data_IF_395783949720
#
_entry.id   IF_395783949720
#
_cell.length_a   1.000
_cell.length_b   1.000
_cell.length_c   1.000
_cell.angle_alpha   90.00
_cell.angle_beta   90.00
_cell.angle_gamma   90.00
#
_symmetry.space_group_name_H-M   'P 1'
#
loop_
_entity.id
_entity.type
_entity.pdbx_description
1 polymer ?
#
# COMPACT_ATOMS: atom_id res chain seq x y z
N UNK A 1 20.84 -51.46 -47.67
CA UNK A 1 19.67 -51.01 -46.41
C UNK A 1 18.49 -50.58 -47.42
N UNK A 2 17.44 -51.19 -47.63
CA UNK A 2 16.02 -51.06 -48.86
C UNK A 2 15.86 -49.61 -48.54
N UNK A 3 15.01 -48.95 -49.86
CA UNK A 3 14.36 -47.50 -49.61
C UNK A 3 13.60 -47.15 -48.83
N UNK A 4 12.85 -48.56 -48.24
CA UNK A 4 12.04 -48.75 -47.13
C UNK A 4 12.43 -48.34 -45.98
N UNK A 5 13.73 -49.08 -45.73
CA UNK A 5 14.59 -48.73 -44.25
C UNK A 5 15.12 -47.19 -44.32
N UNK A 6 15.13 -46.20 -45.83
CA UNK A 6 15.55 -45.11 -45.24
C UNK A 6 14.21 -43.97 -45.48
N UNK A 7 13.42 -44.69 -45.68
CA UNK A 7 11.94 -43.53 -45.79
C UNK A 7 11.04 -43.87 -44.13
N UNK A 8 11.36 -45.07 -43.57
CA UNK A 8 11.04 -45.04 -41.83
C UNK A 8 11.92 -43.88 -41.50
N UNK A 9 13.20 -44.28 -41.36
CA UNK A 9 14.48 -43.83 -40.92
C UNK A 9 13.67 -41.93 -40.98
N UNK A 10 14.12 -41.45 -42.17
CA UNK A 10 12.97 -40.13 -42.47
C UNK A 10 12.03 -39.72 -41.71
N UNK A 11 10.81 -40.57 -41.84
CA UNK A 11 9.81 -40.19 -41.18
C UNK A 11 9.97 -40.58 -39.43
N UNK A 12 10.93 -40.83 -38.87
CA UNK A 12 10.92 -41.29 -37.39
C UNK A 12 11.73 -40.11 -37.22
N UNK A 13 12.88 -39.41 -37.89
CA UNK A 13 13.70 -38.22 -37.83
C UNK A 13 12.72 -36.85 -38.10
N UNK A 14 11.67 -37.25 -38.64
CA UNK A 14 10.91 -35.81 -39.12
C UNK A 14 9.78 -36.16 -37.72
N UNK A 15 9.16 -37.14 -37.14
CA UNK A 15 8.40 -37.01 -35.98
C UNK A 15 9.15 -36.68 -34.78
N UNK A 16 10.32 -36.99 -34.34
CA UNK A 16 11.13 -36.75 -33.47
C UNK A 16 11.40 -34.94 -33.70
N UNK A 17 12.04 -34.72 -34.72
CA UNK A 17 11.97 -33.35 -34.97
C UNK A 17 10.74 -32.38 -34.93
N UNK A 18 10.01 -32.79 -35.03
CA UNK A 18 8.52 -32.11 -35.12
C UNK A 18 8.07 -32.35 -33.44
N UNK A 19 8.10 -33.59 -32.68
CA UNK A 19 8.01 -33.61 -31.12
C UNK A 19 9.34 -32.52 -30.16
N UNK A 20 10.41 -32.55 -31.09
CA UNK A 20 11.49 -31.39 -30.37
C UNK A 20 10.73 -30.08 -30.82
N UNK A 21 10.10 -29.85 -31.47
CA UNK A 21 9.55 -28.19 -32.10
C UNK A 21 8.32 -28.01 -31.60
N UNK A 22 7.55 -29.20 -30.88
CA UNK A 22 6.16 -29.00 -30.54
C UNK A 22 6.31 -29.79 -28.75
N UNK A 23 7.59 -29.71 -27.88
CA UNK A 23 7.61 -29.21 -27.04
C UNK A 23 6.76 -27.68 -26.20
N UNK A 24 6.02 -27.49 -25.90
CA UNK A 24 5.03 -26.49 -25.37
C UNK A 24 6.47 -25.99 -24.41
N UNK A 25 6.93 -25.00 -24.66
CA UNK A 25 8.07 -24.18 -23.73
C UNK A 25 7.42 -23.68 -22.95
N UNK A 26 7.29 -24.54 -21.88
CA UNK A 26 6.81 -24.18 -20.46
C UNK A 26 6.45 -22.68 -20.29
N UNK A 27 5.44 -21.91 -19.94
CA UNK A 27 5.37 -20.66 -20.04
C UNK A 27 6.05 -19.86 -19.24
N UNK A 28 6.76 -19.13 -19.38
CA UNK A 28 7.15 -18.11 -18.55
C UNK A 28 6.96 -17.90 -17.57
N UNK A 29 7.61 -18.24 -16.11
CA UNK A 29 7.24 -18.23 -14.60
C UNK A 29 6.84 -16.64 -14.62
N UNK A 30 5.49 -16.22 -13.63
CA UNK A 30 5.49 -15.25 -13.72
C UNK A 30 5.27 -14.99 -11.86
N UNK A 31 5.65 -14.01 -11.15
CA UNK A 31 5.10 -13.32 -10.07
C UNK A 31 4.42 -12.26 -10.37
N UNK A 32 3.07 -12.31 -9.09
CA UNK A 32 2.52 -11.07 -8.71
C UNK A 32 2.22 -10.92 -7.49
N UNK A 33 2.35 -9.74 -6.91
CA UNK A 33 2.70 -9.16 -5.44
C UNK A 33 1.17 -8.32 -5.05
N UNK A 34 0.14 -9.46 -4.38
CA UNK A 34 -0.88 -8.52 -3.96
C UNK A 34 -0.11 -8.14 -2.44
N UNK A 35 -0.24 -6.49 -2.43
CA UNK A 35 0.20 -5.98 -1.08
C UNK A 35 -1.09 -5.43 -0.64
N UNK A 36 -1.40 -5.39 0.68
CA UNK A 36 -2.37 -4.63 1.19
C UNK A 36 -1.76 -4.27 2.56
N UNK A 37 -1.95 -2.77 2.43
CA UNK A 37 -1.31 -2.28 3.80
C UNK A 37 -2.18 -2.30 5.29
N UNK A 38 -1.54 -2.68 6.24
CA UNK A 38 -1.92 -2.93 7.84
C UNK A 38 -3.36 -4.73 7.47
N UNK A 39 -2.84 -5.54 6.50
CA UNK A 39 -3.67 -6.80 6.68
C UNK A 39 -3.36 -7.59 7.60
N UNK A 40 -3.99 -8.11 9.14
CA UNK A 40 -3.78 -7.97 10.12
C UNK A 40 -4.40 -9.91 9.98
N UNK A 41 -3.13 -10.43 10.33
CA UNK A 41 -3.41 -11.88 10.26
C UNK A 41 -4.40 -12.38 11.14
N UNK A 42 -4.43 -11.73 12.21
CA UNK A 42 -5.05 -12.38 13.42
C UNK A 42 -6.54 -11.83 12.76
N UNK A 43 -6.90 -10.94 12.25
CA UNK A 43 -8.39 -10.41 11.47
C UNK A 43 -8.72 -11.01 10.73
N UNK A 44 -7.91 -11.34 9.53
CA UNK A 44 -7.75 -12.01 8.64
C UNK A 44 -8.60 -13.91 8.89
N UNK A 45 -7.24 -14.02 10.00
CA UNK A 45 -8.10 -15.60 10.88
C UNK A 45 -9.37 -16.08 11.04
N UNK A 46 -9.47 -14.59 11.90
CA UNK A 46 -10.61 -14.54 12.60
C UNK A 46 -12.00 -14.62 11.85
N UNK A 47 -11.88 -13.79 10.62
CA UNK A 47 -12.68 -13.47 9.64
C UNK A 47 -12.55 -15.13 8.84
N UNK A 48 -11.98 -15.72 8.43
CA UNK A 48 -12.22 -16.70 8.17
C UNK A 48 -12.87 -18.48 8.85
N UNK A 49 -12.28 -18.06 9.79
CA UNK A 49 -12.91 -19.18 11.19
C UNK A 49 -12.94 -18.27 12.63
N UNK A 50 -14.60 -17.60 12.78
CA UNK A 50 -14.30 -16.84 13.85
C UNK A 50 -14.39 -17.55 15.22
N UNK A 51 -14.87 -19.02 14.99
CA UNK A 51 -14.74 -20.25 16.05
C UNK A 51 -13.17 -20.94 16.22
N UNK A 52 -12.39 -20.03 15.56
CA UNK A 52 -10.96 -20.35 16.34
C UNK A 52 -10.65 -19.92 17.61
N UNK A 53 -10.08 -20.79 18.60
CA UNK A 53 -9.53 -19.78 19.86
C UNK A 53 -8.56 -19.01 19.51
N UNK A 54 -7.71 -18.85 18.60
CA UNK A 54 -6.75 -17.64 18.39
C UNK A 54 -8.01 -16.34 18.27
N UNK A 55 -8.92 -16.70 17.91
CA UNK A 55 -10.08 -15.14 17.54
C UNK A 55 -10.10 -14.67 18.61
N UNK A 56 -10.13 -15.26 20.19
CA UNK A 56 -9.74 -14.58 21.33
C UNK A 56 -8.25 -13.74 22.08
N UNK A 57 -7.59 -13.50 20.92
CA UNK A 57 -6.91 -12.62 20.73
C UNK A 57 -6.95 -11.20 20.37
N UNK A 58 -8.18 -11.43 19.73
CA UNK A 58 -9.04 -9.99 18.84
C UNK A 58 -9.05 -8.98 20.45
N UNK A 59 -9.31 -7.88 20.33
CA UNK A 59 -9.89 -7.18 21.75
C UNK A 59 -11.75 -7.26 21.80
N UNK A 60 -12.40 -7.65 22.21
CA UNK A 60 -13.42 -7.57 22.67
C UNK A 60 -13.99 -8.61 21.08
N UNK A 61 -13.50 -10.33 21.38
CA UNK A 61 -13.82 -11.30 20.68
C UNK A 61 -15.21 -11.63 19.98
N UNK A 62 -15.90 -11.34 21.31
CA UNK A 62 -17.80 -11.48 21.07
C UNK A 62 -18.10 -10.62 20.38
N UNK A 63 -17.61 -9.03 20.15
CA UNK A 63 -18.39 -8.02 18.92
C UNK A 63 -17.81 -8.56 18.01
N UNK A 64 -16.68 -8.88 17.51
CA UNK A 64 -16.38 -9.52 16.44
C UNK A 64 -17.07 -10.27 16.00
N UNK A 65 -17.31 -11.65 16.47
CA UNK A 65 -18.08 -12.43 15.75
C UNK A 65 -19.63 -12.15 16.14
N UNK A 66 -20.32 -11.02 16.81
CA UNK A 66 -21.14 -10.54 16.04
C UNK A 66 -21.58 -9.83 15.34
N UNK A 67 -20.73 -8.96 14.56
CA UNK A 67 -20.62 -8.27 13.74
C UNK A 67 -20.64 -9.51 12.12
N UNK A 68 -19.42 -10.78 12.67
CA UNK A 68 -19.38 -11.59 12.09
C UNK A 68 -20.78 -11.82 11.17
N UNK A 69 -21.30 -12.47 12.48
CA UNK A 69 -22.64 -13.51 11.93
C UNK A 69 -23.88 -12.43 11.29
N UNK A 70 -23.84 -10.97 12.07
CA UNK A 70 -24.91 -10.46 11.74
C UNK A 70 -24.42 -9.87 10.31
N UNK A 71 -22.94 -9.44 9.65
CA UNK A 71 -23.13 -9.64 8.19
C UNK A 71 -23.25 -10.76 7.32
N UNK A 72 -22.77 -12.34 7.70
CA UNK A 72 -23.16 -13.27 6.83
C UNK A 72 -24.69 -13.16 7.33
N UNK A 73 -25.82 -13.22 8.02
CA UNK A 73 -26.63 -12.83 8.24
C UNK A 73 -27.64 -12.16 6.68
N UNK A 74 -27.42 -11.22 7.29
CA UNK A 74 -27.65 -9.23 6.58
C UNK A 74 -27.53 -9.58 4.91
N UNK A 75 -26.18 -10.35 4.47
CA UNK A 75 -25.43 -10.41 3.39
C UNK A 75 -26.22 -11.91 2.82
N UNK A 76 -26.48 -12.62 3.74
CA UNK A 76 -27.27 -14.25 2.76
C UNK A 76 -25.78 -14.73 2.16
N UNK A 77 -24.38 -14.82 3.08
CA UNK A 77 -23.17 -14.87 2.41
C UNK A 77 -23.20 -16.32 3.76
N UNK A 78 -22.63 -17.41 2.95
CA UNK A 78 -21.81 -18.58 3.88
C UNK A 78 -20.49 -18.36 4.40
N UNK A 79 -19.81 -17.50 3.99
CA UNK A 79 -18.48 -17.09 4.05
C UNK A 79 -18.05 -15.82 3.96
N UNK A 80 -17.49 -14.84 4.49
CA UNK A 80 -17.20 -13.64 4.25
C UNK A 80 -16.21 -13.42 3.57
N UNK A 81 -15.19 -14.02 3.04
CA UNK A 81 -13.68 -14.15 2.59
C UNK A 81 -13.50 -15.30 1.55
N UNK A 82 -15.29 -15.97 0.62
CA UNK A 82 -14.41 -16.66 -0.05
C UNK A 82 -13.20 -17.09 -1.21
N UNK A 83 -12.66 -15.77 -1.64
CA UNK A 83 -11.88 -15.80 -2.37
C UNK A 83 -10.25 -15.69 -1.90
N UNK A 84 -10.26 -15.36 -1.24
CA UNK A 84 -8.89 -15.26 0.00
C UNK A 84 -8.62 -16.72 0.64
N UNK A 85 -9.83 -17.28 1.59
CA UNK A 85 -10.13 -18.62 1.97
C UNK A 85 -9.76 -19.90 0.87
N UNK A 86 -10.11 -19.45 -0.38
CA UNK A 86 -10.05 -20.55 -1.17
C UNK A 86 -8.28 -21.26 -1.78
N UNK A 87 -8.13 -19.41 -2.07
CA UNK A 87 -7.06 -19.73 -2.90
C UNK A 87 -5.69 -19.75 -1.87
N UNK A 88 -5.97 -18.87 -0.42
CA UNK A 88 -4.44 -18.86 0.31
C UNK A 88 -4.55 -19.99 1.35
N UNK A 89 -6.16 -20.52 1.79
CA UNK A 89 -5.70 -21.15 3.43
C UNK A 89 -6.05 -22.15 2.70
N UNK A 90 -6.90 -22.67 1.69
CA UNK A 90 -7.33 -24.27 1.40
C UNK A 90 -6.91 -24.63 0.08
N UNK A 91 -6.16 -23.98 -0.34
CA UNK A 91 -4.70 -24.38 -1.39
C UNK A 91 -3.70 -23.50 -1.76
N UNK A 92 -3.23 -22.77 -0.75
CA UNK A 92 -2.53 -22.22 -0.75
C UNK A 92 -1.13 -22.57 0.07
N UNK A 93 0.25 -21.94 0.27
CA UNK A 93 0.69 -21.94 1.51
C UNK A 93 0.41 -20.35 2.11
N UNK A 94 0.33 -21.00 3.20
CA UNK A 94 0.80 -19.22 4.51
C UNK A 94 2.19 -19.65 5.36
N UNK A 95 2.78 -18.46 5.47
CA UNK A 95 3.49 -18.02 6.39
C UNK A 95 3.39 -17.08 7.07
N UNK A 96 3.31 -17.54 8.28
CA UNK A 96 4.20 -16.11 9.43
C UNK A 96 5.08 -15.01 8.81
N UNK A 97 4.41 -13.66 8.48
CA UNK A 97 5.79 -12.78 8.22
C UNK A 97 5.87 -11.98 9.94
N UNK A 98 7.22 -11.93 9.95
CA UNK A 98 7.39 -11.18 11.63
C UNK A 98 8.14 -9.76 11.21
N UNK A 99 8.09 -8.65 11.67
CA UNK A 99 8.35 -7.92 11.15
C UNK A 99 9.71 -7.41 12.51
N UNK A 100 10.80 -7.63 12.34
CA UNK A 100 11.60 -7.58 13.66
C UNK A 100 12.17 -6.10 13.82
N UNK A 101 11.67 -5.31 13.15
CA UNK A 101 11.77 -3.94 13.34
C UNK A 101 10.59 -3.07 13.38
N UNK A 102 9.94 -2.08 13.92
CA UNK A 102 9.02 -1.13 13.84
C UNK A 102 8.04 -1.57 12.90
N UNK A 103 6.49 -1.68 12.83
CA UNK A 103 5.89 -2.24 12.15
C UNK A 103 5.05 -1.28 11.65
N UNK A 104 5.92 -0.25 10.31
CA UNK A 104 5.36 1.08 9.97
C UNK A 104 5.27 0.68 8.18
N UNK A 105 4.76 1.25 7.57
CA UNK A 105 4.18 0.82 6.29
C UNK A 105 5.50 1.11 5.31
N UNK A 106 6.24 1.89 5.36
CA UNK A 106 7.51 2.31 4.75
C UNK A 106 8.65 1.16 4.69
N UNK A 107 9.18 1.56 5.63
CA UNK A 107 9.97 0.46 6.61
C UNK A 107 10.05 -0.92 6.04
N UNK A 108 8.56 -1.44 6.48
CA UNK A 108 8.43 -2.94 5.77
C UNK A 108 8.29 -3.26 4.60
N UNK A 109 7.99 -2.11 3.88
CA UNK A 109 7.62 -2.71 2.27
C UNK A 109 8.79 -2.30 1.79
N UNK A 110 10.22 -1.90 2.05
CA UNK A 110 11.56 -1.65 1.83
C UNK A 110 12.11 -2.86 2.37
N UNK A 111 11.98 -3.46 3.29
CA UNK A 111 12.46 -5.09 3.47
C UNK A 111 11.82 -6.12 2.41
N UNK A 112 10.63 -5.57 2.54
CA UNK A 112 9.56 -7.12 1.26
C UNK A 112 9.72 -6.58 0.34
N UNK A 113 10.39 -5.38 -0.46
CA UNK A 113 10.36 -5.05 -1.98
C UNK A 113 12.52 -5.26 -1.99
N UNK A 114 12.95 -5.47 -1.06
CA UNK A 114 14.76 -5.83 -0.94
C UNK A 114 15.21 -6.66 -1.04
N UNK A 115 14.11 -7.61 0.02
CA UNK A 115 15.37 -8.90 0.89
C UNK A 115 16.26 -8.42 1.97
N UNK A 116 16.44 -7.02 2.08
CA UNK A 116 17.18 -6.34 3.29
C UNK A 116 16.87 -5.90 4.01
N UNK A 117 17.67 -5.72 4.95
CA UNK A 117 17.71 -4.91 6.48
C UNK A 117 17.33 -3.14 5.83
N UNK A 118 15.82 -2.74 6.40
CA UNK A 118 15.48 -1.40 5.63
C UNK A 118 16.91 -0.80 6.38
N UNK A 119 17.04 0.12 5.46
CA UNK A 119 17.98 1.38 6.26
C UNK A 119 16.56 2.65 5.72
N UNK A 120 15.78 2.61 5.79
CA UNK A 120 14.42 3.10 5.68
C UNK A 120 13.49 3.20 7.23
N UNK A 121 13.83 3.78 8.08
CA UNK A 121 13.50 3.99 9.24
C UNK A 121 12.18 4.29 9.71
N UNK A 122 11.57 5.28 8.76
CA UNK A 122 9.84 6.06 9.12
C UNK A 122 8.89 5.97 7.79
N UNK A 123 7.94 6.29 8.03
CA UNK A 123 7.33 6.99 6.91
C UNK A 123 7.59 8.24 6.48
N UNK A 124 8.18 9.00 7.17
CA UNK A 124 8.70 10.64 6.72
C UNK A 124 10.25 10.28 6.54
N UNK A 125 10.51 11.28 5.96
CA UNK A 125 12.37 11.59 6.12
C UNK A 125 12.15 12.92 6.56
N UNK A 126 13.14 13.35 7.46
CA UNK A 126 13.97 14.66 8.03
C UNK A 126 15.07 14.93 7.64
N UNK A 127 15.30 15.97 6.74
CA UNK A 127 16.86 16.51 6.39
C UNK A 127 17.25 17.48 7.46
N UNK A 128 18.19 16.86 8.64
CA UNK A 128 18.53 18.31 9.55
C UNK A 128 19.57 19.04 9.04
N UNK A 129 20.25 18.91 7.82
CA UNK A 129 20.57 20.11 7.22
C UNK A 129 20.12 21.31 6.21
N UNK A 130 18.81 20.34 5.89
CA UNK A 130 17.97 21.28 4.96
C UNK A 130 16.85 21.86 5.59
N UNK A 131 16.66 21.52 7.05
CA UNK A 131 15.26 21.43 7.59
C UNK A 131 14.00 21.17 6.98
N UNK A 132 14.39 20.05 5.79
CA UNK A 132 12.86 19.64 5.10
C UNK A 132 12.71 17.78 5.61
N UNK A 133 10.87 18.26 5.35
CA UNK A 133 10.23 17.15 5.99
C UNK A 133 9.04 16.88 4.61
N UNK A 134 9.73 15.40 4.40
CA UNK A 134 8.56 14.87 3.20
C UNK A 134 8.23 13.34 3.68
N UNK A 135 6.66 13.23 3.80
CA UNK A 135 6.26 11.87 4.07
C UNK A 135 6.13 10.82 2.38
N UNK A 136 6.57 9.93 2.93
CA UNK A 136 6.88 8.76 1.22
C UNK A 136 5.00 8.59 1.25
N UNK A 137 4.42 8.37 2.34
CA UNK A 137 2.92 8.14 2.23
C UNK A 137 2.36 9.16 1.39
N UNK A 138 2.87 10.51 1.38
CA UNK A 138 1.73 11.68 0.75
C UNK A 138 1.90 11.33 -0.73
N UNK A 139 0.91 10.34 -0.86
CA UNK A 139 0.09 9.87 -2.63
C UNK A 139 -0.09 10.92 -3.57
N UNK A 140 -0.47 12.20 -2.89
CA UNK A 140 -1.02 13.34 -3.53
C UNK A 140 0.57 14.16 -3.85
N UNK A 141 0.71 14.25 -3.16
CA UNK A 141 2.44 14.99 -3.06
C UNK A 141 3.09 14.55 -4.51
N UNK A 142 3.41 13.22 -3.99
CA UNK A 142 3.84 11.91 -5.04
C UNK A 142 3.18 11.99 -6.80
N UNK A 143 1.89 12.14 -6.28
CA UNK A 143 0.80 12.32 -7.99
C UNK A 143 1.19 13.43 -8.69
N UNK A 144 1.35 14.88 -7.72
CA UNK A 144 1.85 15.93 -8.22
C UNK A 144 3.13 15.77 -8.85
N UNK A 145 4.13 15.72 -7.98
CA UNK A 145 5.28 15.22 -8.54
C UNK A 145 5.44 14.84 -9.80
N UNK A 146 5.02 13.89 -10.19
CA UNK A 146 4.95 12.91 -11.43
C UNK A 146 4.19 13.34 -12.09
N UNK A 147 3.16 14.44 -11.68
CA UNK A 147 2.39 15.45 -13.31
C UNK A 147 3.84 16.50 -13.68
N UNK A 148 4.98 16.91 -12.44
CA UNK A 148 5.54 17.66 -13.51
C UNK A 148 6.84 17.34 -13.56
N UNK A 149 7.27 16.01 -13.85
CA UNK A 149 8.22 15.22 -14.72
C UNK A 149 9.03 14.09 -13.15
N UNK A 150 8.62 13.79 -12.41
CA UNK A 150 9.52 13.12 -11.43
C UNK A 150 9.53 11.98 -12.13
N UNK A 151 10.16 11.04 -12.20
CA UNK A 151 10.06 9.41 -12.56
C UNK A 151 10.22 8.38 -11.74
N UNK A 152 10.34 8.71 -10.04
CA UNK A 152 10.98 7.80 -9.10
C UNK A 152 9.97 8.75 -8.25
N UNK A 153 9.84 7.82 -7.10
CA UNK A 153 9.60 8.38 -5.47
C UNK A 153 11.10 8.91 -4.42
N UNK A 154 10.30 9.51 -3.67
CA UNK A 154 11.33 10.09 -2.62
C UNK A 154 12.00 9.22 -1.95
N UNK A 155 11.21 7.96 -1.78
CA UNK A 155 11.55 6.57 -0.77
C UNK A 155 12.78 5.89 -1.86
N UNK A 156 12.18 5.91 -2.86
CA UNK A 156 13.12 5.17 -3.37
C UNK A 156 14.59 5.72 -3.35
N UNK A 157 14.75 7.22 -3.78
CA UNK A 157 16.23 7.74 -3.62
C UNK A 157 17.02 7.20 -3.13
N UNK A 158 16.65 6.89 -1.44
CA UNK A 158 17.64 6.50 -0.42
C UNK A 158 17.84 4.87 -0.78
N UNK A 159 17.07 3.89 -1.57
CA UNK A 159 17.69 2.64 -1.70
C UNK A 159 18.51 2.97 -2.92
N UNK A 160 18.61 3.93 -3.82
CA UNK A 160 19.07 3.95 -4.60
C UNK A 160 20.77 4.46 -4.26
N UNK A 161 21.10 5.41 -3.77
CA UNK A 161 22.34 5.87 -3.13
C UNK A 161 22.57 4.84 -2.48
N UNK A 162 22.06 4.05 -1.73
CA UNK A 162 22.85 3.01 -1.17
C UNK A 162 23.27 1.84 -1.95
N UNK A 163 22.61 1.92 -3.60
CA UNK A 163 23.57 0.57 -4.39
C UNK A 163 22.14 -0.23 -4.27
N UNK A 164 20.98 -0.71 -3.10
CA UNK A 164 20.04 -2.00 -2.96
C UNK A 164 19.10 -1.94 -3.84
N UNK A 165 19.03 -3.23 -4.66
CA UNK A 165 18.02 -3.03 -5.80
C UNK A 165 16.85 -3.63 -5.06
N UNK A 166 15.95 -3.22 -5.79
CA UNK A 166 14.13 -3.59 -5.33
C UNK A 166 14.23 -5.08 -6.10
N UNK A 167 13.36 -6.11 -5.91
CA UNK A 167 12.92 -7.04 -6.75
C UNK A 167 12.28 -7.35 -7.61
N UNK A 168 11.36 -5.91 -8.38
CA UNK A 168 11.43 -5.65 -9.62
C UNK A 168 12.63 -5.58 -10.26
N UNK A 169 13.60 -4.94 -10.06
CA UNK A 169 14.76 -4.67 -10.77
C UNK A 169 15.61 -6.09 -11.14
N UNK A 170 15.24 -7.10 -10.96
CA UNK A 170 15.66 -8.51 -11.35
C UNK A 170 14.90 -9.15 -12.30
N UNK A 171 13.42 -7.81 -12.57
CA UNK A 171 12.91 -8.51 -14.10
C UNK A 171 13.31 -7.47 -15.38
N UNK A 172 13.26 -7.97 -17.04
CA UNK A 172 13.30 -7.34 -17.66
C UNK A 172 12.48 -5.95 -17.69
N UNK A 173 12.82 -4.78 -17.41
CA UNK A 173 12.88 -3.50 -17.53
C UNK A 173 10.97 -3.02 -18.44
N UNK A 174 10.44 -4.02 -19.44
CA UNK A 174 8.94 -3.88 -20.28
C UNK A 174 8.45 -4.75 -19.15
N UNK A 175 9.10 -5.87 -18.67
CA UNK A 175 8.35 -7.16 -18.37
C UNK A 175 7.93 -6.57 -16.88
N UNK A 176 7.85 -5.33 -16.48
CA UNK A 176 7.45 -5.24 -14.94
C UNK A 176 6.24 -4.31 -15.14
N UNK A 177 5.35 -4.59 -14.33
CA UNK A 177 4.03 -3.13 -14.16
C UNK A 177 4.40 -3.50 -12.27
N UNK A 178 3.85 -2.34 -11.93
CA UNK A 178 3.92 -1.79 -10.16
C UNK A 178 2.64 -0.55 -10.49
N UNK A 179 1.97 -1.01 -9.46
CA UNK A 179 1.15 0.50 -9.07
C UNK A 179 1.65 1.70 -8.58
N UNK A 180 1.43 2.58 -8.23
CA UNK A 180 1.62 3.38 -7.22
C UNK A 180 1.66 3.03 -5.55
N UNK A 181 3.01 2.98 -5.60
CA UNK A 181 3.59 2.51 -4.01
C UNK A 181 4.37 3.33 -3.17
N UNK A 182 5.08 2.87 -2.81
CA UNK A 182 6.06 3.82 -1.80
C UNK A 182 7.63 3.68 -2.79
N UNK A 183 7.70 2.47 -2.99
CA UNK A 183 8.87 2.50 -4.21
C UNK A 183 8.67 2.17 -5.36
N UNK A 184 8.76 2.66 -6.31
CA UNK A 184 8.65 2.04 -7.82
C UNK A 184 9.78 2.87 -8.92
N UNK A 185 10.34 1.96 -10.03
CA UNK A 185 11.10 2.39 -11.11
C UNK A 185 10.59 3.76 -11.66
N UNK A 186 9.04 2.92 -12.11
CA UNK A 186 8.25 3.85 -13.31
C UNK A 186 7.23 4.32 -12.96
N UNK A 187 6.79 5.75 -13.72
CA UNK A 187 6.24 6.40 -12.86
C UNK A 187 4.52 5.42 -13.92
N UNK A 188 3.51 5.10 -12.84
CA UNK A 188 2.28 4.58 -13.16
C UNK A 188 1.34 4.29 -13.60
N UNK A 189 1.70 5.48 -15.50
CA UNK A 189 0.69 6.15 -15.93
C UNK A 189 -0.42 6.37 -16.48
N UNK A 190 -0.04 4.49 -16.31
CA UNK A 190 -1.86 3.36 -16.83
C UNK A 190 -2.64 3.87 -15.66
N UNK A 191 -2.18 3.71 -14.43
CA UNK A 191 -2.84 3.45 -13.32
C UNK A 191 -4.00 5.00 -13.30
N UNK A 192 -2.49 6.29 -13.00
CA UNK A 192 -3.01 7.07 -13.29
C UNK A 192 -4.04 7.91 -14.27
N UNK A 193 -3.76 7.20 -15.64
CA UNK A 193 -4.68 7.79 -16.74
C UNK A 193 -5.83 7.09 -16.16
N UNK A 194 -6.22 5.71 -16.18
CA UNK A 194 -7.53 4.63 -15.65
C UNK A 194 -8.27 5.92 -14.10
N UNK A 195 -7.46 6.60 -12.94
CA UNK A 195 -8.24 7.10 -12.32
C UNK A 195 -8.72 8.43 -13.03
N UNK A 196 -7.42 8.83 -13.82
CA UNK A 196 -8.07 9.89 -14.44
C UNK A 196 -9.28 9.54 -15.32
N UNK A 197 -9.67 8.74 -16.15
CA UNK A 197 -10.65 8.28 -16.56
C UNK A 197 -11.46 7.66 -16.11
N UNK A 198 -11.84 7.34 -14.86
CA UNK A 198 -12.82 7.05 -14.01
C UNK A 198 -13.49 7.93 -13.14
N UNK A 199 -12.27 9.17 -12.72
CA UNK A 199 -12.72 10.58 -12.01
C UNK A 199 -14.00 11.52 -12.90
N UNK A 200 -13.75 11.33 -14.34
CA UNK A 200 -13.90 12.21 -15.75
C UNK A 200 -15.37 11.38 -15.50
N UNK A 201 -15.18 10.22 -16.16
CA UNK A 201 -16.05 9.39 -16.58
C UNK A 201 -16.94 8.31 -15.87
N UNK A 202 -16.72 8.16 -15.04
CA UNK A 202 -16.98 7.02 -13.43
C UNK A 202 -16.71 5.48 -14.52
N UNK A 203 -16.30 5.51 -15.17
CA UNK A 203 -16.36 4.20 -15.91
C UNK A 203 -18.05 4.33 -17.22
N UNK A 204 -18.54 5.18 -16.94
CA UNK A 204 -19.52 5.29 -18.14
C UNK A 204 -19.29 5.88 -18.99
N UNK A 205 -19.65 5.72 -20.57
CA UNK A 205 -19.74 6.73 -21.80
C UNK A 205 -20.78 7.60 -21.20
N UNK A 206 -20.82 8.95 -20.67
CA UNK A 206 -21.41 10.02 -20.71
C UNK A 206 -21.15 11.00 -22.06
N UNK A 207 -21.55 11.51 -22.57
CA UNK A 207 -21.79 12.51 -23.59
C UNK A 207 -22.16 14.21 -23.06
N UNK A 208 -23.06 13.95 -21.78
CA UNK A 208 -22.83 15.62 -21.37
C UNK A 208 -22.37 15.88 -20.08
N UNK A 209 -21.53 17.31 -20.23
CA UNK A 209 -20.89 17.63 -19.37
C UNK A 209 -21.72 17.77 -18.41
N UNK A 210 -22.83 18.88 -18.62
CA UNK A 210 -23.41 19.38 -16.97
C UNK A 210 -23.76 18.17 -16.11
N UNK A 211 -24.08 16.52 -16.43
CA UNK A 211 -24.13 15.87 -15.76
C UNK A 211 -23.05 15.40 -14.76
N UNK A 212 -21.34 15.33 -15.51
CA UNK A 212 -20.69 15.21 -15.32
C UNK A 212 -20.02 16.18 -13.87
N UNK A 213 -20.67 17.60 -14.10
CA UNK A 213 -20.16 18.58 -13.13
C UNK A 213 -21.33 18.48 -11.87
N UNK A 214 -22.65 18.51 -11.81
CA UNK A 214 -24.02 17.96 -11.26
C UNK A 214 -23.63 16.82 -10.14
N UNK A 215 -22.75 15.80 -10.88
CA UNK A 215 -22.36 14.58 -10.20
C UNK A 215 -21.40 14.86 -9.42
N UNK A 216 -20.37 15.14 -9.78
CA UNK A 216 -19.21 15.95 -8.81
C UNK A 216 -19.39 16.71 -7.26
N UNK A 217 -20.26 17.93 -7.87
CA UNK A 217 -20.83 18.46 -6.84
C UNK A 217 -21.52 17.77 -5.81
N UNK A 218 -22.22 16.75 -6.40
CA UNK A 218 -22.87 15.94 -5.21
C UNK A 218 -22.24 15.24 -4.78
N UNK A 219 -21.33 14.33 -4.96
CA UNK A 219 -20.06 14.04 -4.59
C UNK A 219 -19.32 14.53 -3.57
N UNK A 220 -19.17 15.80 -4.16
CA UNK A 220 -18.03 16.38 -3.06
C UNK A 220 -18.79 17.25 -1.58
N UNK A 221 -20.62 16.96 -1.78
CA UNK A 221 -21.37 17.23 -1.23
C UNK A 221 -21.54 15.86 0.25
N UNK A 222 -21.50 15.02 -0.35
CA UNK A 222 -21.85 13.37 0.26
C UNK A 222 -20.89 12.83 0.85
N UNK A 223 -19.62 13.21 0.66
CA UNK A 223 -18.25 12.69 1.08
C UNK A 223 -17.84 11.73 0.14
N UNK A 224 -16.81 12.11 -0.88
CA UNK A 224 -16.25 10.97 -1.97
C UNK A 224 -16.00 10.25 -1.38
N UNK A 225 -16.02 8.61 -1.35
CA UNK A 225 -15.34 7.67 -1.14
C UNK A 225 -14.60 6.99 -2.06
N UNK A 226 -13.20 8.15 -1.97
CA UNK A 226 -12.18 8.06 -3.11
C UNK A 226 -11.08 7.15 -3.04
N UNK A 227 -10.84 6.57 -1.51
CA UNK A 227 -10.30 4.81 -1.68
C UNK A 227 -10.53 4.18 -1.97
N UNK A 228 -12.22 3.68 -1.69
CA UNK A 228 -13.04 2.27 -2.31
C UNK A 228 -12.92 1.95 -3.70
N UNK A 229 -13.01 3.32 -4.44
CA UNK A 229 -13.01 3.72 -5.86
C UNK A 229 -11.78 3.28 -6.31
N UNK A 230 -10.60 3.93 -5.71
CA UNK A 230 -9.18 3.96 -6.22
C UNK A 230 -8.49 2.36 -6.19
N UNK A 231 -9.04 1.72 -4.92
CA UNK A 231 -8.36 0.47 -5.22
C UNK A 231 -9.33 -0.89 -5.91
N UNK A 232 -10.64 -0.36 -6.57
CA UNK A 232 -11.22 -1.25 -6.95
C UNK A 232 -10.85 -1.02 -8.52
N UNK A 233 -10.34 0.30 -8.72
CA UNK A 233 -10.03 0.53 -10.24
C UNK A 233 -8.47 0.12 -10.58
N UNK A 234 -8.05 -0.40 -9.45
CA UNK A 234 -6.82 -0.97 -9.36
C UNK A 234 -6.46 -2.12 -9.62
N UNK A 235 -7.25 -2.67 -9.16
CA UNK A 235 -8.08 -4.08 -8.78
C UNK A 235 -8.35 -4.59 -10.43
N UNK A 236 -9.64 -3.94 -11.23
CA UNK A 236 -9.82 -3.94 -12.68
C UNK A 236 -8.40 -3.68 -13.56
N UNK A 237 -7.71 -2.99 -13.03
CA UNK A 237 -6.24 -2.67 -14.11
C UNK A 237 -5.84 -3.97 -13.72
N UNK A 238 -5.35 -4.02 -12.58
CA UNK A 238 -4.62 -5.20 -12.12
C UNK A 238 -4.96 -6.87 -12.98
N UNK A 239 -6.13 -7.02 -13.11
CA UNK A 239 -6.67 -8.24 -13.70
C UNK A 239 -6.54 -7.76 -15.33
N UNK A 240 -6.64 -6.77 -15.97
CA UNK A 240 -6.12 -6.72 -17.11
C UNK A 240 -4.78 -6.50 -18.07
N UNK A 241 -3.81 -6.24 -16.77
CA UNK A 241 -2.43 -6.68 -16.90
C UNK A 241 -1.74 -7.61 -17.06
N UNK A 242 -2.74 -8.82 -15.91
CA UNK A 242 -2.32 -9.71 -16.12
C UNK A 242 -2.77 -10.47 -17.55
N UNK A 243 -3.57 -10.46 -18.21
CA UNK A 243 -4.09 -10.57 -19.31
C UNK A 243 -3.88 -9.81 -20.72
N UNK A 244 -2.70 -8.66 -20.35
CA UNK A 244 -2.41 -8.05 -21.26
C UNK A 244 -1.18 -8.80 -22.56
N UNK A 245 -1.12 -8.66 -23.63
CA UNK A 245 -0.27 -9.59 -24.36
C UNK A 245 0.58 -8.20 -25.26
N UNK A 246 2.23 -8.99 -25.42
CA UNK A 246 2.57 -8.19 -26.21
C UNK A 246 2.77 -7.88 -27.58
N UNK A 247 3.19 -7.54 -28.49
CA UNK A 247 3.08 -7.46 -29.94
C UNK A 247 3.23 -9.05 -30.55
N UNK A 248 3.66 -9.85 -29.95
CA UNK A 248 4.35 -11.25 -30.31
C UNK A 248 2.79 -12.29 -29.79
N UNK A 249 1.88 -11.75 -28.99
CA UNK A 249 0.61 -12.71 -28.67
C UNK A 249 0.53 -12.58 -27.48
N UNK A 250 2.05 -13.27 -26.75
CA UNK A 250 2.29 -13.77 -25.57
C UNK A 250 1.88 -12.39 -24.37
N UNK A 251 1.59 -13.18 -23.06
CA UNK A 251 1.41 -12.14 -21.74
C UNK A 251 2.50 -11.59 -21.44
N UNK A 252 2.33 -9.96 -21.40
CA UNK A 252 3.21 -9.34 -21.51
C UNK A 252 4.21 -9.20 -20.07
N UNK A 253 3.84 -8.86 -19.00
CA UNK A 253 4.87 -8.70 -17.96
C UNK A 253 5.23 -10.68 -17.19
N UNK A 254 5.91 -10.43 -16.96
CA UNK A 254 6.90 -11.37 -15.49
C UNK A 254 6.54 -11.19 -14.68
N UNK A 255 6.46 -10.10 -13.85
CA UNK A 255 6.06 -9.29 -12.35
C UNK A 255 5.40 -8.12 -12.58
N UNK A 256 4.45 -7.89 -11.88
CA UNK A 256 3.64 -7.29 -11.28
C UNK A 256 3.33 -7.37 -9.74
N UNK A 257 3.33 -5.64 -9.46
CA UNK A 257 3.44 -5.57 -8.21
C UNK A 257 2.07 -4.42 -7.85
N UNK A 258 1.14 -4.79 -6.85
CA UNK A 258 -0.04 -4.16 -6.64
C UNK A 258 0.10 -3.25 -4.95
N UNK A 259 -0.16 -2.50 -4.52
CA UNK A 259 -0.58 -1.78 -3.33
C UNK A 259 -2.15 -1.72 -2.65
N UNK A 260 -2.59 -1.98 -2.60
CA UNK A 260 -4.06 -1.75 -2.03
C UNK A 260 -4.19 -0.50 -0.32
N UNK A 261 -3.61 0.27 -0.75
CA UNK A 261 -3.67 1.45 1.04
C UNK A 261 -4.81 1.35 1.47
N UNK A 262 -5.68 1.42 1.11
CA UNK A 262 -7.34 1.93 1.89
C UNK A 262 -7.63 1.01 3.06
N UNK A 263 -7.40 -0.14 3.04
CA UNK A 263 -7.46 -0.95 4.30
C UNK A 263 -6.88 -0.48 5.45
N UNK A 264 -5.71 -0.01 5.54
CA UNK A 264 -4.91 -0.04 6.79
C UNK A 264 -5.42 1.76 7.20
N UNK A 265 -5.83 2.46 5.95
CA UNK A 265 -6.47 3.93 6.22
C UNK A 265 -7.59 3.32 7.07
N UNK A 266 -8.72 3.06 6.30
CA UNK A 266 -9.90 2.67 7.19
C UNK A 266 -9.85 2.28 8.55
N UNK A 267 -9.65 1.49 9.02
CA UNK A 267 -9.33 0.42 10.02
C UNK A 267 -8.81 1.63 11.17
N UNK A 268 -8.13 2.64 10.44
CA UNK A 268 -7.38 3.31 11.80
C UNK A 268 -8.11 4.76 11.75
N UNK A 269 -9.44 5.02 10.38
CA UNK A 269 -10.52 6.05 10.66
C UNK A 269 -11.74 5.47 11.08
N UNK A 270 -12.17 4.24 11.60
CA UNK A 270 -13.18 3.61 11.93
C UNK A 270 -12.83 1.99 12.14
N UNK A 271 -12.60 2.13 13.62
CA UNK A 271 -11.99 0.61 13.98
C UNK A 271 -13.20 -0.29 14.53
N UNK A 272 -14.52 -0.20 14.43
CA UNK A 272 -15.33 -1.20 14.41
C UNK A 272 -15.68 -2.06 13.58
N UNK A 273 -15.70 -3.23 13.88
CA UNK A 273 -15.62 -4.62 13.55
C UNK A 273 -16.67 -4.66 12.11
N UNK A 274 -17.90 -3.98 12.24
CA UNK A 274 -18.66 -3.82 10.58
C UNK A 274 -18.11 -3.69 9.71
N UNK A 275 -17.47 -2.07 10.19
CA UNK A 275 -16.37 -1.35 8.93
C UNK A 275 -14.90 -2.56 8.69
N UNK A 276 -14.30 -2.53 9.21
CA UNK A 276 -13.35 -3.90 9.78
C UNK A 276 -13.50 -5.17 8.34
N UNK A 277 -14.88 -5.78 9.45
CA UNK A 277 -15.45 -7.05 8.00
C UNK A 277 -15.32 -6.66 6.70
N UNK A 278 -16.62 -5.38 6.56
CA UNK A 278 -16.96 -4.87 5.14
C UNK A 278 -15.48 -4.39 4.04
N UNK A 279 -15.01 -3.71 4.83
CA UNK A 279 -13.42 -3.74 4.06
C UNK A 279 -12.64 -4.81 3.54
N UNK A 280 -12.14 -6.04 4.37
CA UNK A 280 -12.19 -7.30 4.22
C UNK A 280 -12.84 -7.95 3.05
N UNK A 281 -14.29 -8.13 3.37
CA UNK A 281 -14.97 -8.36 2.03
C UNK A 281 -14.59 -7.63 0.43
N UNK A 282 -15.03 -6.50 0.79
CA UNK A 282 -14.05 -5.53 -0.67
C UNK A 282 -12.65 -5.89 -0.70
N UNK A 283 -11.91 -6.26 -0.18
CA UNK A 283 -10.76 -6.51 -0.62
C UNK A 283 -10.78 -8.38 -1.10
N UNK A 284 -11.29 -9.04 -0.61
CA UNK A 284 -11.75 -10.40 -1.22
C UNK A 284 -12.16 -10.32 -2.48
N UNK A 285 -13.38 -9.63 -2.73
CA UNK A 285 -14.04 -9.35 -4.05
C UNK A 285 -12.61 -8.52 -5.18
N UNK A 286 -11.89 -7.26 -5.05
CA UNK A 286 -10.51 -7.25 -5.88
C UNK A 286 -9.69 -8.03 -6.17
N UNK A 287 -9.43 -8.73 -5.02
CA UNK A 287 -8.48 -10.27 -4.87
C UNK A 287 -9.05 -10.78 -5.99
N UNK A 288 -10.06 -11.34 -5.49
CA UNK A 288 -11.03 -12.36 -6.94
C UNK A 288 -10.90 -12.04 -7.90
N UNK A 289 -11.18 -10.82 -8.34
CA UNK A 289 -11.09 -10.40 -9.64
C UNK A 289 -9.60 -10.83 -10.26
N UNK A 290 -8.91 -10.35 -9.54
CA UNK A 290 -7.27 -10.78 -10.25
C UNK A 290 -6.92 -11.64 -10.12
N UNK A 291 -7.28 -13.19 -9.31
CA UNK A 291 -7.01 -14.73 -9.39
C UNK A 291 -8.29 -14.77 -10.34
N UNK A 292 -9.44 -14.59 -10.69
CA UNK A 292 -10.14 -15.13 -11.69
C UNK A 292 -9.50 -14.23 -12.85
N UNK A 293 -8.98 -13.73 -13.08
CA UNK A 293 -7.93 -13.14 -14.54
C UNK A 293 -6.46 -14.49 -14.44
N UNK A 294 -5.96 -14.33 -13.70
CA UNK A 294 -5.12 -15.46 -13.51
C UNK A 294 -5.65 -16.46 -14.02
N UNK A 295 -6.43 -17.17 -13.26
CA UNK A 295 -7.23 -18.56 -13.80
C UNK A 295 -7.15 -18.63 -15.44
N UNK A 296 -7.96 -17.52 -15.86
CA UNK A 296 -8.12 -17.33 -17.90
C UNK A 296 -6.87 -16.97 -17.97
N UNK A 297 -5.44 -17.26 -17.35
CA UNK A 297 -3.80 -16.44 -17.89
C UNK A 297 -3.83 -18.18 -18.68
N UNK A 298 -3.19 -18.19 -19.72
CA UNK A 298 -2.20 -18.67 -20.53
C UNK A 298 -1.00 -19.41 -19.26
N UNK A 299 -0.61 -18.40 -18.55
CA UNK A 299 0.53 -18.93 -17.71
C UNK A 299 0.35 -19.26 -16.47
N UNK A 300 -1.50 -19.76 -15.53
CA UNK A 300 -2.01 -20.04 -14.58
C UNK A 300 -0.88 -20.92 -14.18
N UNK A 301 -0.67 -22.03 -14.71
CA UNK A 301 0.10 -23.17 -14.19
C UNK A 301 1.91 -22.78 -13.83
N UNK A 302 2.11 -21.41 -14.06
CA UNK A 302 3.64 -21.24 -14.06
C UNK A 302 3.33 -19.28 -13.26
N UNK A 303 2.26 -19.63 -12.69
CA UNK A 303 2.14 -17.55 -12.26
C UNK A 303 2.43 -18.21 -10.41
N UNK A 304 3.05 -17.75 -9.53
CA UNK A 304 3.19 -17.41 -8.35
C UNK A 304 2.18 -16.08 -8.00
N UNK A 305 1.20 -16.20 -7.33
CA UNK A 305 0.40 -14.98 -6.54
C UNK A 305 1.23 -15.11 -4.99
N UNK A 306 1.12 -14.02 -4.69
CA UNK A 306 1.79 -14.10 -3.21
C UNK A 306 0.82 -12.93 -2.63
N UNK A 307 0.10 -13.12 -1.29
CA UNK A 307 -0.86 -12.19 -0.91
C UNK A 307 0.04 -11.96 0.29
N UNK A 308 0.48 -10.83 0.74
CA UNK A 308 0.86 -10.22 1.61
C UNK A 308 0.69 -8.42 2.50
N UNK A 309 1.37 -8.66 3.73
CA UNK A 309 1.02 -7.09 4.69
C UNK A 309 2.35 -7.02 4.89
N UNK A 310 2.68 -5.57 4.82
CA UNK A 310 3.68 -4.89 5.29
C UNK A 310 3.67 -4.85 7.20
N UNK A 311 2.40 -4.49 7.78
CA UNK A 311 2.10 -5.13 9.66
C UNK A 311 0.61 -5.80 9.82
N UNK A 312 0.05 -5.73 11.03
CA UNK A 312 -1.28 -5.82 11.55
C UNK A 312 -1.48 -4.55 11.60
N UNK A 313 -2.40 -4.97 12.55
CA UNK A 313 -2.89 -3.56 12.90
C UNK A 313 -3.21 -3.59 14.31
N UNK A 314 -3.23 -2.15 15.41
CA UNK A 314 -3.34 -2.42 16.28
C UNK A 314 -4.53 -1.42 16.49
N UNK A 315 -5.79 -1.91 17.18
CA UNK A 315 -6.74 -1.15 17.33
C UNK A 315 -7.43 -1.87 18.65
N UNK A 316 -8.04 -0.58 19.32
CA UNK A 316 -9.26 -0.98 20.27
C UNK A 316 -10.27 -0.15 19.97
N UNK A 317 -11.56 -1.38 19.19
CA UNK A 317 -13.04 -0.96 19.05
C UNK A 317 -13.59 -0.27 20.01
N UNK A 318 -13.20 -0.09 21.18
CA UNK A 318 -14.44 0.51 22.13
C UNK A 318 -12.82 1.87 23.36
N UNK A 319 -12.35 2.01 22.92
CA UNK A 319 -10.91 2.75 23.47
C UNK A 319 -10.50 3.72 22.34
N UNK A 320 -10.65 5.53 22.51
CA UNK A 320 -9.66 6.01 22.07
C UNK A 320 -8.42 5.74 22.58
N UNK A 321 -7.73 5.87 21.35
CA UNK A 321 -5.93 5.91 21.34
C UNK A 321 -5.72 7.09 21.77
N UNK A 322 -5.25 7.26 22.64
CA UNK A 322 -4.41 8.56 23.66
C UNK A 322 -2.68 8.68 23.15
N UNK A 323 -2.91 9.69 22.45
CA UNK A 323 -1.17 10.13 22.10
C UNK A 323 -1.26 10.88 23.23
N UNK A 324 0.85 10.98 23.39
CA UNK A 324 0.76 11.34 24.41
C UNK A 324 1.61 12.97 23.86
N UNK A 325 0.98 13.88 24.51
CA UNK A 325 1.10 15.12 23.47
C UNK A 325 2.62 15.83 23.75
N UNK A 326 3.26 15.40 23.24
CA UNK A 326 5.09 15.28 23.24
C UNK A 326 5.23 16.78 22.34
N UNK A 327 4.44 17.03 21.64
CA UNK A 327 4.97 18.66 20.82
C UNK A 327 4.21 19.58 21.85
N UNK A 328 3.71 19.58 22.67
CA UNK A 328 3.13 20.37 23.38
C UNK A 328 4.61 20.61 24.86
N UNK A 329 4.50 19.26 24.49
CA UNK A 329 5.52 18.83 25.93
C UNK A 329 7.13 19.78 25.76
N UNK A 330 7.56 19.80 24.80
CA UNK A 330 8.84 20.10 24.09
C UNK A 330 8.90 21.72 23.81
N UNK A 331 7.49 21.94 23.37
CA UNK A 331 7.80 23.67 23.49
C UNK A 331 7.82 24.37 24.66
N UNK A 332 7.47 23.92 25.91
CA UNK A 332 7.64 24.18 27.22
C UNK A 332 8.96 24.88 27.61
N UNK A 333 9.01 25.65 28.19
CA UNK A 333 10.67 26.10 28.93
C UNK A 333 11.32 24.35 29.64
N UNK A 334 10.72 24.09 30.39
CA UNK A 334 11.26 22.71 31.48
C UNK A 334 11.71 21.76 30.01
N UNK A 335 11.43 21.78 29.00
CA UNK A 335 11.82 20.37 27.53
C UNK A 335 12.48 21.13 26.59
N UNK A 336 13.19 22.24 26.73
CA UNK A 336 14.09 22.96 26.30
C UNK A 336 13.08 24.04 25.47
N UNK A 337 12.10 24.39 25.48
CA UNK A 337 11.31 25.03 24.70
C UNK A 337 11.40 25.23 22.95
N UNK A 338 11.72 24.29 22.47
CA UNK A 338 11.58 23.73 20.97
C UNK A 338 10.53 24.32 20.59
N UNK A 339 10.87 24.75 18.97
CA UNK A 339 9.94 25.18 17.97
C UNK A 339 10.14 23.49 17.18
N UNK A 340 8.70 23.03 17.47
CA UNK A 340 8.88 21.59 16.76
C UNK A 340 8.19 21.58 15.97
N UNK A 341 8.27 21.14 13.95
CA UNK A 341 7.93 20.73 13.28
C UNK A 341 7.58 18.89 13.33
N UNK A 342 6.09 18.67 12.64
CA UNK A 342 5.52 17.36 12.58
C UNK A 342 5.19 17.18 11.31
N UNK A 343 5.20 16.20 10.95
CA UNK A 343 4.16 15.42 9.67
C UNK A 343 2.72 15.66 9.92
N UNK A 344 1.98 15.62 10.81
CA UNK A 344 0.85 15.26 10.92
C UNK A 344 0.12 16.26 12.17
N UNK A 345 -0.95 16.87 12.20
CA UNK A 345 -1.58 17.97 13.38
C UNK A 345 -1.71 16.79 14.54
N UNK A 346 -1.35 18.02 15.31
CA UNK A 346 -1.03 17.47 17.18
C UNK A 346 -2.61 17.15 18.05
N UNK A 347 -3.92 17.76 17.41
CA UNK A 347 -4.97 17.14 17.99
C UNK A 347 -6.20 16.92 16.86
N UNK A 348 -7.12 16.61 17.28
CA UNK A 348 -8.24 15.91 16.45
C UNK A 348 -9.01 17.53 15.87
N UNK A 349 -8.89 18.54 15.95
CA UNK A 349 -9.44 19.56 16.18
C UNK A 349 -8.82 20.04 14.74
N UNK A 350 -7.57 20.15 14.73
CA UNK A 350 -6.48 20.78 14.03
C UNK A 350 -6.38 19.63 12.68
N UNK A 351 -6.35 18.19 13.05
CA UNK A 351 -7.22 17.02 11.96
C UNK A 351 -7.81 17.77 11.10
N UNK A 352 -9.16 18.78 11.78
CA UNK A 352 -10.35 18.89 11.21
C UNK A 352 -10.61 20.03 10.63
N UNK A 353 -9.19 20.86 10.46
CA UNK A 353 -8.54 22.01 9.18
C UNK A 353 -7.59 21.78 8.56
N UNK A 354 -7.92 20.41 8.45
CA UNK A 354 -7.07 19.75 7.08
C UNK A 354 -7.31 20.22 5.80
N UNK A 355 -7.20 21.12 5.32
CA UNK A 355 -8.18 21.20 3.50
C UNK A 355 -8.31 20.72 2.47
N UNK A 356 -7.69 19.57 2.78
CA UNK A 356 -7.99 18.45 1.30
C UNK A 356 -7.62 16.87 3.07
N UNK A 357 -8.93 16.76 2.79
CA UNK A 357 -8.49 15.07 3.99
C UNK A 357 -7.85 14.02 3.00
N UNK A 358 -6.97 13.09 3.67
CA UNK A 358 -5.89 12.10 3.10
C UNK A 358 -5.01 13.51 2.56
N UNK A 359 -4.15 14.46 2.53
CA UNK A 359 -3.07 15.32 2.74
C UNK A 359 -2.57 15.58 3.75
N UNK A 360 -1.51 15.41 4.35
CA UNK A 360 -0.44 15.37 5.39
C UNK A 360 0.15 16.70 5.07
N UNK A 361 0.12 17.78 6.18
CA UNK A 361 0.40 18.86 6.02
C UNK A 361 1.33 19.27 6.70
N UNK A 362 2.70 19.22 6.82
CA UNK A 362 3.37 19.74 7.90
C UNK A 362 3.35 20.99 8.44
N UNK A 363 3.81 20.62 9.97
CA UNK A 363 3.26 21.72 10.93
C UNK A 363 4.47 22.33 11.69
N UNK A 364 4.47 23.51 11.78
CA UNK A 364 5.57 24.11 12.81
C UNK A 364 4.88 24.76 13.69
N UNK A 365 4.88 24.02 15.01
CA UNK A 365 4.84 24.54 16.01
C UNK A 365 5.38 25.72 16.79
N UNK A 366 5.56 26.55 16.43
CA UNK A 366 6.06 27.77 17.62
C UNK A 366 5.98 28.00 18.87
N UNK A 367 7.31 28.04 19.45
CA UNK A 367 7.23 28.44 21.14
C UNK A 367 8.12 29.60 21.19
N UNK A 368 7.05 30.32 22.36
CA UNK A 368 7.82 31.43 22.63
C UNK A 368 8.67 31.25 23.80
N UNK A 369 9.31 29.87 23.63
CA UNK A 369 10.34 30.04 24.92
C UNK A 369 11.52 29.52 24.13
N UNK A 370 11.49 29.52 22.58
CA UNK A 370 12.10 29.03 21.61
C UNK A 370 13.66 29.55 22.08
N UNK A 371 14.83 29.61 22.06
CA UNK A 371 16.17 30.46 22.24
C UNK A 371 16.07 30.57 20.81
N UNK A 372 15.62 30.41 19.41
CA UNK A 372 16.11 30.51 18.16
C UNK A 372 14.25 31.44 17.48
N UNK A 373 13.52 31.94 18.05
CA UNK A 373 12.43 32.31 17.80
C UNK A 373 12.30 33.64 17.67
N UNK A 374 11.13 33.90 16.58
CA UNK A 374 11.08 35.72 16.70
C UNK A 374 10.95 36.85 17.96
N UNK A 375 11.31 36.22 19.45
CA UNK A 375 11.29 37.28 20.88
C UNK A 375 12.43 36.96 21.04
N UNK A 376 13.70 36.59 20.10
CA UNK A 376 14.87 36.51 20.74
C UNK A 376 15.58 37.54 19.87
N UNK A 377 16.99 38.07 19.51
CA UNK A 377 17.58 38.98 19.16
C UNK A 377 18.20 38.09 17.75
N UNK A 378 17.97 38.42 16.63
CA UNK A 378 18.34 37.93 15.73
C UNK A 378 17.40 36.41 15.33
N UNK A 379 16.58 36.04 15.90
CA UNK A 379 15.72 34.71 15.85
C UNK A 379 14.89 34.61 14.66
N UNK A 380 14.77 33.73 14.27
CA UNK A 380 13.18 33.33 13.27
C UNK A 380 12.47 32.57 13.09
N UNK A 381 11.71 33.75 13.10
CA UNK A 381 9.52 32.88 12.92
C UNK A 381 10.22 31.66 12.12
N UNK A 382 9.08 30.83 12.64
CA UNK A 382 9.40 29.12 12.25
C UNK A 382 10.76 28.08 12.20
N UNK A 383 11.47 28.87 12.98
CA UNK A 383 12.94 27.88 12.71
C UNK A 383 13.06 27.36 13.08
N UNK A 384 12.63 25.80 12.95
CA UNK A 384 12.52 24.62 13.51
C UNK A 384 13.87 23.87 14.70
N UNK A 385 13.43 23.80 15.72
CA UNK A 385 14.71 23.31 16.93
C UNK A 385 14.50 21.62 16.76
N UNK A 386 13.47 21.06 17.01
CA UNK A 386 12.95 19.56 16.81
C UNK A 386 12.07 19.39 15.64
N UNK A 387 12.33 17.97 15.15
CA UNK A 387 11.63 17.37 14.36
C UNK A 387 10.45 15.80 15.16
N UNK A 388 9.25 16.02 15.35
CA UNK A 388 8.57 14.90 15.74
C UNK A 388 8.04 14.40 14.90
N UNK A 389 8.06 12.83 14.96
CA UNK A 389 7.23 12.03 14.15
C UNK A 389 5.74 11.31 14.81
N UNK A 390 4.57 12.48 14.87
CA UNK A 390 3.89 12.32 15.13
C UNK A 390 2.53 11.29 14.55
N UNK A 391 2.91 10.50 13.57
CA UNK A 391 1.81 10.03 12.47
C UNK A 391 1.05 8.24 13.54
N UNK A 392 0.46 8.43 14.43
CA UNK A 392 -0.26 7.46 14.90
C UNK A 392 0.47 6.35 15.48
N UNK A 393 1.06 6.00 15.09
CA UNK A 393 1.92 4.46 15.49
C UNK A 393 2.26 4.50 16.92
N UNK A 394 2.48 3.32 17.57
CA UNK A 394 2.92 3.39 18.95
C UNK A 394 4.24 3.51 19.08
N UNK A 395 4.76 4.77 18.65
CA UNK A 395 6.00 5.33 18.87
C UNK A 395 5.92 6.84 18.84
N UNK A 396 7.35 7.32 19.34
CA UNK A 396 7.74 8.78 19.21
C UNK A 396 8.98 8.71 18.41
N UNK A 397 9.41 9.34 18.16
CA UNK A 397 10.94 9.79 17.14
C UNK A 397 10.93 11.22 17.16
N UNK A 398 12.11 11.93 17.98
CA UNK A 398 12.42 13.29 18.56
C UNK A 398 13.60 13.25 17.52
N UNK A 399 14.10 14.02 17.24
CA UNK A 399 15.06 14.84 16.73
C UNK A 399 15.19 16.38 16.73
N UNK A 400 15.93 16.53 18.01
CA UNK A 400 16.66 17.82 18.50
C UNK A 400 17.92 18.39 18.27
N UNK A 401 17.26 19.92 17.03
CA UNK A 401 18.96 20.19 16.85
C UNK A 401 19.06 21.47 17.70
N UNK A 402 20.30 21.57 18.08
CA UNK A 402 21.30 22.51 19.18
C UNK A 402 20.70 22.24 20.60
N UNK A 403 20.27 20.85 21.22
CA UNK A 403 19.57 20.42 22.70
C UNK A 403 20.66 20.32 23.02
N UNK A 404 20.73 21.03 24.36
CA UNK A 404 21.93 20.26 25.65
C UNK A 404 21.27 18.64 26.30
N UNK A 405 20.61 17.94 25.52
CA UNK A 405 20.68 16.46 25.33
C UNK A 405 21.56 15.80 24.74
N UNK A 406 21.95 16.90 23.44
CA UNK A 406 22.92 16.67 22.46
C UNK A 406 24.78 16.61 23.05
N UNK A 407 24.35 16.72 24.30
CA UNK A 407 25.99 16.93 25.31
C UNK A 407 25.95 15.64 26.20
N UNK A 408 25.38 14.70 26.53
CA UNK A 408 25.17 13.75 27.24
C UNK A 408 25.44 12.72 26.80
#
# INVERSE_FOLDING_TARGET
MTILSRLALAILLFHSLAAFALGDASPAPRLILIKVDGLSPLVLDAAINPGDPATNRLPHPELFREAHSQLRSVLKHDRLLPNIESYFYRNGVRSSMYCATLPLSTPSWAVIDTGQRSIVKSNSYFNRLTGEVTSYLDQLRESLAMVKGAGRTSALWQLDLAGIPLLSDFFRDERVWTSIQPFYRKRPTDQLSSLGKNFISRGEPSKNPLRLIKRHVADSAYGADYPERNDHVLASLTARKVLETDLGGNERYDFLSILFSSIDHQFHVDPHYENILSWLMRADDWIGEILSAVEQSQRRSSTLVVLLSDHGLDFDPIRLNYSFPINRWLRQRDFGGHTVLAPVAEDTEHALTVPVRGVDFSRVYESSESPFGPTVPHGEKGYPTAYTDNTGNPRFDAYLRNSDLNRL
#
